data_IF_950228036557
#
_entry.id   IF_950228036557
#
_cell.length_a   1.000
_cell.length_b   1.000
_cell.length_c   1.000
_cell.angle_alpha   90.00
_cell.angle_beta   90.00
_cell.angle_gamma   90.00
#
_symmetry.space_group_name_H-M   'P 1'
#
loop_
_entity.id
_entity.type
_entity.pdbx_description
1 polymer ?
#
# COMPACT_ATOMS: atom_id res chain seq x y z
N UNK A 1 -10.85 19.15 1.17
CA UNK A 1 -11.47 17.84 0.64
C UNK A 1 -10.87 16.44 0.84
N UNK A 2 -10.89 15.72 2.23
CA UNK A 2 -10.08 14.75 2.62
C UNK A 2 -10.23 13.67 1.52
N UNK A 3 -8.71 13.26 0.78
CA UNK A 3 -8.57 12.31 0.40
C UNK A 3 -8.44 10.92 0.96
N UNK A 4 -8.94 9.92 0.72
CA UNK A 4 -9.37 8.63 0.91
C UNK A 4 -8.23 8.00 1.59
N UNK A 5 -7.11 8.71 2.72
CA UNK A 5 -6.32 8.13 3.40
C UNK A 5 -6.44 7.03 4.60
N UNK A 6 -5.99 6.22 4.69
CA UNK A 6 -6.39 4.38 5.24
C UNK A 6 -5.85 4.66 6.98
N UNK A 7 -5.96 3.57 7.20
CA UNK A 7 -5.67 3.64 9.06
C UNK A 7 -4.15 3.82 9.13
N UNK A 8 -4.14 4.74 10.22
CA UNK A 8 -2.91 5.15 10.32
C UNK A 8 -2.52 5.33 11.52
N UNK A 9 -1.51 4.37 12.39
CA UNK A 9 -1.15 4.42 13.70
C UNK A 9 0.42 5.89 13.59
N UNK A 10 0.46 6.35 14.43
CA UNK A 10 1.21 7.58 14.45
C UNK A 10 1.98 7.06 15.77
N UNK A 11 2.79 6.93 16.21
CA UNK A 11 3.64 6.67 17.35
C UNK A 11 4.61 7.24 17.32
N UNK A 12 4.30 9.10 18.03
CA UNK A 12 5.48 10.03 18.29
C UNK A 12 5.46 9.46 20.31
N UNK A 13 6.94 8.72 20.09
CA UNK A 13 7.50 8.47 20.97
C UNK A 13 9.14 9.42 21.19
N UNK A 14 8.96 9.96 21.54
CA UNK A 14 10.46 10.55 22.07
C UNK A 14 10.99 9.71 23.61
N UNK A 15 11.08 8.61 23.11
CA UNK A 15 11.80 7.97 24.48
C UNK A 15 13.12 7.22 23.85
N UNK A 16 13.80 7.83 25.13
CA UNK A 16 15.52 7.12 24.51
C UNK A 16 15.44 5.39 24.64
N UNK A 17 15.82 4.98 23.70
CA UNK A 17 16.34 3.69 23.89
C UNK A 17 15.45 2.80 23.36
N UNK A 18 15.26 2.13 22.03
CA UNK A 18 14.92 1.33 21.68
C UNK A 18 14.86 1.35 20.27
N UNK A 19 15.97 0.80 19.31
CA UNK A 19 16.36 0.65 18.06
C UNK A 19 15.45 0.23 17.29
N UNK A 20 15.31 0.68 16.10
CA UNK A 20 14.45 -0.58 15.39
C UNK A 20 12.97 -0.05 14.54
N UNK A 21 11.60 0.50 15.81
CA UNK A 21 10.38 0.32 15.47
C UNK A 21 10.19 1.90 14.49
N UNK A 22 9.44 1.70 13.64
CA UNK A 22 9.16 2.25 12.34
C UNK A 22 8.43 3.43 13.26
N UNK A 23 8.59 4.74 13.15
CA UNK A 23 7.80 6.05 13.28
C UNK A 23 6.29 6.12 13.51
N UNK A 24 5.87 5.76 12.43
CA UNK A 24 4.64 5.36 12.17
C UNK A 24 4.05 4.09 10.86
N UNK A 25 2.96 3.82 11.13
CA UNK A 25 2.76 2.23 10.67
C UNK A 25 0.93 2.35 9.95
N UNK A 26 1.19 1.84 8.75
CA UNK A 26 0.18 2.36 7.67
C UNK A 26 -0.65 0.90 7.54
N UNK A 27 -1.90 0.78 8.07
CA UNK A 27 -2.73 -0.70 7.14
C UNK A 27 -3.58 0.05 5.92
N UNK A 28 -3.21 -0.35 4.86
CA UNK A 28 -4.12 0.01 3.29
C UNK A 28 -4.92 -1.15 2.86
N UNK A 29 -5.98 -1.15 2.69
CA UNK A 29 -7.07 -1.92 1.81
C UNK A 29 -6.59 -2.22 0.52
N UNK A 30 -6.24 -3.02 0.07
CA UNK A 30 -6.22 -3.58 -1.27
C UNK A 30 -7.22 -2.69 -2.27
N UNK A 31 -8.35 -2.40 -1.77
CA UNK A 31 -9.43 -1.54 -2.37
C UNK A 31 -9.54 -0.34 -2.70
N UNK A 32 -8.23 -0.14 -1.95
CA UNK A 32 -7.80 1.60 -2.01
C UNK A 32 -7.13 1.92 -2.95
N UNK A 33 -6.16 0.76 -3.37
CA UNK A 33 -5.46 1.17 -4.88
C UNK A 33 -6.77 1.46 -6.38
N UNK A 34 -7.38 0.92 -6.01
CA UNK A 34 -8.41 1.54 -6.93
C UNK A 34 -8.36 3.06 -7.18
N UNK A 35 -8.27 4.01 -6.11
CA UNK A 35 -8.25 5.28 -6.21
C UNK A 35 -5.99 6.24 -6.30
N UNK A 36 -6.23 6.40 -7.51
CA UNK A 36 -4.67 7.04 -7.42
C UNK A 36 -4.55 8.21 -6.48
N UNK A 37 -5.03 8.87 -6.18
CA UNK A 37 -5.24 9.96 -4.59
C UNK A 37 -4.82 8.93 -3.42
N UNK A 38 -5.54 7.70 -3.60
CA UNK A 38 -4.89 7.07 -1.80
C UNK A 38 -3.50 6.04 -2.73
N UNK A 39 -3.12 6.25 -3.66
CA UNK A 39 -2.25 5.11 -3.90
C UNK A 39 -1.10 6.53 -3.79
N UNK A 40 -1.06 7.81 -3.87
CA UNK A 40 0.18 8.60 -4.13
C UNK A 40 0.55 8.82 -2.71
N UNK A 41 -1.05 8.76 -1.83
CA UNK A 41 -0.66 9.12 -0.36
C UNK A 41 -0.23 7.66 0.50
N UNK A 42 -0.31 6.64 -0.43
CA UNK A 42 0.79 5.73 0.50
C UNK A 42 2.10 5.61 -0.02
N UNK A 43 2.05 6.22 -1.47
CA UNK A 43 3.72 5.93 -1.53
C UNK A 43 4.47 7.39 -0.70
N UNK A 44 3.58 8.19 -0.55
CA UNK A 44 4.14 9.74 0.05
C UNK A 44 4.43 9.08 1.76
N UNK A 45 3.71 8.26 2.10
CA UNK A 45 3.64 7.84 3.48
C UNK A 45 4.75 7.16 3.63
N UNK A 46 5.35 6.03 2.76
CA UNK A 46 5.90 5.35 2.13
C UNK A 46 7.41 5.75 2.49
N UNK A 47 7.77 7.09 1.84
CA UNK A 47 8.81 7.91 1.08
C UNK A 47 9.09 8.63 2.65
N UNK A 48 7.90 9.05 3.64
CA UNK A 48 8.18 9.55 4.87
C UNK A 48 8.81 8.61 6.03
N UNK A 49 9.04 7.22 5.65
CA UNK A 49 9.33 6.45 7.34
C UNK A 49 8.55 5.88 7.57
N UNK A 50 7.38 5.97 7.08
CA UNK A 50 6.40 5.18 7.82
C UNK A 50 5.93 3.49 7.08
N UNK A 51 6.05 2.59 7.73
CA UNK A 51 5.98 1.39 7.46
C UNK A 51 4.77 0.55 7.06
N UNK A 52 4.28 0.69 5.34
CA UNK A 52 2.98 0.37 5.41
C UNK A 52 2.79 -0.60 4.65
N UNK A 53 1.49 -1.50 5.14
CA UNK A 53 1.16 -3.37 4.76
C UNK A 53 -0.09 -2.91 4.16
N UNK A 54 -0.71 -4.20 3.36
CA UNK A 54 -2.05 -3.87 2.56
C UNK A 54 -2.61 -5.54 3.02
N UNK A 55 -3.86 -5.24 3.38
CA UNK A 55 -4.63 -6.18 3.76
C UNK A 55 -6.00 -6.42 2.83
N UNK A 56 -6.87 -7.52 2.56
CA UNK A 56 -7.67 -7.59 1.73
C UNK A 56 -8.61 -6.16 2.53
N UNK A 57 -9.07 -6.60 3.68
CA UNK A 57 -10.40 -5.97 4.03
C UNK A 57 -9.87 -5.27 5.52
N UNK A 58 -10.37 -4.10 6.12
CA UNK A 58 -10.52 -3.70 7.16
C UNK A 58 -11.76 -3.45 8.03
N UNK A 59 -12.35 -3.29 9.58
CA UNK A 59 -13.50 -3.55 9.84
C UNK A 59 -14.31 -2.15 10.02
N UNK A 60 -13.53 -0.82 9.96
CA UNK A 60 -13.54 0.15 10.14
C UNK A 60 -12.46 1.23 9.55
N UNK A 61 -12.69 2.37 10.31
CA UNK A 61 -11.10 3.18 9.78
C UNK A 61 -10.97 3.79 11.55
N UNK A 62 -9.38 3.83 11.28
CA UNK A 62 -8.60 3.63 12.85
C UNK A 62 -7.46 4.87 12.75
N UNK A 63 -7.49 5.78 13.37
CA UNK A 63 -6.01 6.23 13.70
C UNK A 63 -5.87 6.31 15.12
N UNK A 64 -4.83 5.74 15.47
CA UNK A 64 -4.24 6.17 16.77
C UNK A 64 -2.65 6.80 16.46
N UNK A 65 -2.88 7.68 17.62
CA UNK A 65 -2.25 9.09 18.05
C UNK A 65 -1.48 8.59 19.42
N UNK A 66 0.32 9.17 19.52
CA UNK A 66 0.81 8.76 20.48
C UNK A 66 0.64 7.24 21.35
N UNK A 67 -0.22 6.82 21.38
CA UNK A 67 -0.77 5.52 22.02
C UNK A 67 -1.95 6.18 23.31
N UNK A 68 -2.17 7.66 22.97
CA UNK A 68 -3.39 7.88 24.09
C UNK A 68 -4.44 8.65 23.90
N UNK A 69 -4.65 8.61 21.90
CA UNK A 69 -5.61 9.31 21.26
C UNK A 69 -6.28 8.28 20.34
N UNK A 70 -7.50 8.02 20.40
CA UNK A 70 -7.47 7.24 18.86
C UNK A 70 -8.90 8.07 18.37
N UNK A 71 -8.71 7.85 16.64
CA UNK A 71 -10.07 9.00 16.00
C UNK A 71 -10.61 7.59 15.45
N UNK A 72 -12.06 7.32 15.54
CA UNK A 72 -13.07 5.85 14.99
C UNK A 72 -14.23 6.50 14.39
N UNK A 73 -14.57 6.42 12.99
CA UNK A 73 -15.76 7.12 12.03
C UNK A 73 -16.97 6.19 13.35
N UNK A 74 -17.98 7.25 13.86
CA UNK A 74 -19.04 6.58 14.38
C UNK A 74 -19.69 5.56 13.64
N UNK A 75 -19.63 5.60 12.47
CA UNK A 75 -20.22 4.26 11.46
C UNK A 75 -19.65 3.98 10.47
N UNK A 76 -19.52 2.51 10.33
CA UNK A 76 -18.21 1.67 9.21
C UNK A 76 -18.79 2.52 7.62
N UNK A 77 -17.74 2.53 6.91
CA UNK A 77 -17.73 3.14 5.93
C UNK A 77 -17.95 4.81 5.67
N UNK A 78 -18.09 5.61 6.65
CA UNK A 78 -17.90 6.89 6.82
C UNK A 78 -16.80 7.64 7.49
N UNK A 79 -16.22 9.23 6.82
CA UNK A 79 -15.10 9.29 7.69
C UNK A 79 -15.90 10.73 8.84
N UNK A 80 -16.55 10.88 8.74
CA UNK A 80 -17.22 11.74 9.97
C UNK A 80 -18.48 11.35 10.31
N UNK A 81 -19.55 11.61 11.18
CA UNK A 81 -18.38 12.41 12.60
C UNK A 81 -17.63 11.15 13.56
N UNK A 82 -16.27 11.43 13.99
CA UNK A 82 -15.61 10.60 14.66
C UNK A 82 -16.09 10.75 16.19
N UNK A 83 -15.65 9.53 16.64
CA UNK A 83 -15.69 9.17 17.93
C UNK A 83 -14.25 9.55 18.23
N UNK A 84 -13.72 10.02 19.36
CA UNK A 84 -12.20 10.51 20.11
C UNK A 84 -12.25 9.73 21.06
N UNK A 85 -11.84 8.30 21.01
CA UNK A 85 -11.28 7.94 21.70
C UNK A 85 -10.02 7.96 22.88
N UNK A 86 -10.24 8.04 24.29
CA UNK A 86 -9.15 8.66 25.12
C UNK A 86 -8.51 7.09 26.08
N UNK A 87 -7.43 6.73 27.02
CA UNK A 87 -6.94 6.06 26.92
C UNK A 87 -8.08 5.11 28.21
N UNK A 88 -7.85 3.85 28.17
CA UNK A 88 -8.51 2.90 28.94
C UNK A 88 -8.81 1.65 27.70
N UNK A 89 -9.57 0.23 28.42
CA UNK A 89 -10.49 -0.80 27.69
C UNK A 89 -10.25 -0.50 26.44
N UNK A 90 -10.98 0.38 25.96
CA UNK A 90 -11.53 0.46 24.62
C UNK A 90 -10.39 0.94 23.62
N UNK A 91 -9.47 1.78 24.11
CA UNK A 91 -8.52 2.22 23.35
C UNK A 91 -7.50 0.86 23.42
N UNK A 92 -6.99 0.07 24.46
CA UNK A 92 -6.38 -1.44 24.65
C UNK A 92 -6.88 -2.06 23.40
N UNK A 93 -8.25 -2.16 23.42
CA UNK A 93 -9.04 -3.42 22.05
C UNK A 93 -8.38 -2.48 20.47
N UNK A 94 -8.78 -1.04 20.65
CA UNK A 94 -8.35 -0.98 19.24
C UNK A 94 -6.77 -0.75 18.89
N UNK A 95 -5.76 -0.13 19.35
CA UNK A 95 -4.43 -0.78 19.46
C UNK A 95 -4.23 -2.29 19.15
N UNK A 96 -5.26 -3.29 20.33
CA UNK A 96 -5.20 -4.72 19.93
C UNK A 96 -5.26 -4.99 18.52
N UNK A 97 -6.72 -4.84 18.24
CA UNK A 97 -7.21 -5.11 16.70
C UNK A 97 -6.30 -4.12 15.63
N UNK A 98 -5.62 -3.40 15.75
CA UNK A 98 -4.77 -2.94 14.58
C UNK A 98 -3.32 -3.91 15.03
N UNK A 99 -3.39 -4.25 15.75
CA UNK A 99 -1.98 -5.31 16.09
C UNK A 99 -2.54 -6.64 15.23
N UNK A 100 -3.66 -7.29 15.19
CA UNK A 100 -3.80 -8.48 14.84
C UNK A 100 -4.08 -8.25 13.35
N UNK A 101 -4.38 -7.11 12.64
CA UNK A 101 -4.11 -6.95 11.51
C UNK A 101 -2.96 -6.64 10.87
N UNK A 102 -2.28 -6.21 11.74
CA UNK A 102 -0.79 -5.67 11.13
C UNK A 102 0.02 -6.79 10.82
N UNK A 103 -0.31 -7.78 12.05
CA UNK A 103 0.39 -9.47 11.76
C UNK A 103 -0.14 -10.08 10.25
N UNK A 104 -0.75 -9.80 10.32
CA UNK A 104 -1.88 -11.08 8.99
C UNK A 104 -1.75 -9.80 7.96
N UNK A 105 -1.20 -8.22 7.53
CA UNK A 105 -1.24 -7.55 6.31
C UNK A 105 0.31 -7.92 6.05
N UNK A 106 0.06 -7.78 4.88
CA UNK A 106 1.22 -8.13 4.12
C UNK A 106 1.86 -7.36 3.80
N UNK A 107 3.61 -7.40 4.09
CA UNK A 107 4.36 -6.26 4.29
C UNK A 107 4.57 -5.65 2.76
N UNK A 108 4.47 -4.75 2.69
CA UNK A 108 5.26 -3.56 1.59
C UNK A 108 6.28 -3.89 1.40
N UNK A 109 7.16 -5.18 1.73
CA UNK A 109 8.72 -5.77 2.03
C UNK A 109 8.44 -6.28 1.21
N UNK A 110 9.39 -6.67 -0.07
CA UNK A 110 10.80 -7.33 -1.17
C UNK A 110 12.08 -6.35 -0.17
N UNK A 111 12.82 -7.50 0.26
CA UNK A 111 13.91 -6.94 0.90
C UNK A 111 14.82 -5.67 -0.35
N UNK A 112 15.15 -5.09 -0.51
CA UNK A 112 16.14 -3.97 -0.89
C UNK A 112 17.40 -4.51 -1.33
N UNK A 113 17.49 -4.80 -2.17
CA UNK A 113 18.63 -4.98 -2.97
C UNK A 113 18.62 -3.93 -4.59
N UNK A 114 19.32 -2.61 -3.89
CA UNK A 114 19.81 -1.90 -5.41
C UNK A 114 21.42 -2.62 -5.81
N UNK A 115 21.06 -4.32 -6.61
CA UNK A 115 21.32 -4.37 -7.09
C UNK A 115 21.11 -5.07 -8.73
N UNK A 116 19.76 -4.39 -8.96
CA UNK A 116 19.83 -4.41 -10.53
C UNK A 116 20.41 -3.17 -10.77
N UNK A 117 21.80 -3.83 -11.62
CA UNK A 117 22.33 -3.45 -13.01
C UNK A 117 20.76 -2.93 -13.92
N UNK A 118 21.58 -1.53 -14.93
CA UNK A 118 20.41 -0.78 -15.55
C UNK A 118 19.79 -1.91 -16.48
N UNK A 119 20.19 -3.46 -16.16
CA UNK A 119 19.36 -4.80 -16.82
C UNK A 119 17.87 -4.94 -16.07
N UNK A 120 18.14 -4.54 -14.99
CA UNK A 120 16.62 -4.94 -14.14
C UNK A 120 15.27 -4.05 -14.46
N UNK A 121 15.46 -3.18 -15.62
CA UNK A 121 14.59 -2.24 -15.51
C UNK A 121 13.20 -2.82 -16.58
N UNK A 122 12.58 -2.69 -16.15
CA UNK A 122 11.28 -3.26 -16.99
C UNK A 122 10.96 -2.62 -18.24
N UNK A 123 11.09 -3.21 -19.79
CA UNK A 123 10.91 -2.58 -20.64
C UNK A 123 9.47 -1.99 -20.62
N UNK A 124 9.28 -0.92 -22.09
CA UNK A 124 8.14 -0.14 -22.23
C UNK A 124 6.76 -0.59 -22.35
N UNK A 125 6.96 -1.86 -22.61
CA UNK A 125 5.93 -2.60 -22.87
C UNK A 125 5.49 -2.92 -21.55
N UNK A 126 6.90 -4.01 -20.64
CA UNK A 126 6.00 -4.13 -19.37
C UNK A 126 5.84 -2.86 -18.71
N UNK A 127 6.75 -1.61 -18.21
CA UNK A 127 5.87 -0.62 -17.65
C UNK A 127 4.55 -0.29 -18.23
N UNK A 128 3.80 -0.64 -19.57
CA UNK A 128 2.51 -0.38 -19.87
C UNK A 128 2.05 -1.44 -19.01
N UNK A 129 2.06 -2.70 -19.06
CA UNK A 129 0.91 -3.80 -18.77
C UNK A 129 1.21 -3.47 -16.97
N UNK A 130 2.35 -3.09 -16.51
CA UNK A 130 2.07 -2.64 -14.86
C UNK A 130 1.30 -1.64 -14.86
N UNK A 131 1.61 -0.43 -15.73
CA UNK A 131 0.36 0.75 -15.48
C UNK A 131 -0.58 0.43 -15.56
N UNK A 132 -1.31 -0.39 -16.89
CA UNK A 132 -2.76 -0.93 -16.77
C UNK A 132 -2.92 -1.68 -15.62
N UNK A 133 -2.24 -2.65 -14.80
CA UNK A 133 -2.20 -4.01 -13.80
C UNK A 133 -2.41 -2.45 -12.47
N UNK A 134 -1.74 -1.85 -12.13
CA UNK A 134 -2.27 -0.53 -11.01
C UNK A 134 -3.31 0.26 -11.36
N UNK A 135 -3.81 -0.09 -12.34
CA UNK A 135 -5.26 0.44 -12.53
C UNK A 135 -6.31 0.30 -12.51
N UNK A 136 -6.42 -1.74 -11.82
CA UNK A 136 -6.90 -2.74 -12.30
C UNK A 136 -7.36 -3.18 -13.43
N UNK A 137 -6.66 -3.00 -14.49
CA UNK A 137 -7.21 -3.79 -15.89
C UNK A 137 -6.76 -5.59 -15.94
N UNK A 138 -7.60 -5.90 -16.38
CA UNK A 138 -7.60 -7.24 -16.79
C UNK A 138 -6.83 -7.53 -17.17
N UNK A 139 -6.28 -8.95 -18.28
CA UNK A 139 -5.84 -9.28 -18.90
C UNK A 139 -6.33 -9.36 -20.09
N UNK A 140 -7.44 -9.08 -20.39
CA UNK A 140 -8.06 -8.64 -21.58
C UNK A 140 -7.81 -7.21 -22.33
N UNK A 141 -8.50 -6.36 -21.39
CA UNK A 141 -7.85 -5.04 -21.57
C UNK A 141 -6.40 -4.63 -22.16
N UNK A 142 -5.31 -5.28 -21.13
CA UNK A 142 -4.26 -4.94 -21.76
C UNK A 142 -4.02 -5.56 -22.73
N UNK A 143 -4.20 -6.67 -23.10
CA UNK A 143 -4.31 -7.45 -24.49
C UNK A 143 -4.51 -6.62 -25.63
N UNK A 144 -5.68 -5.91 -24.99
CA UNK A 144 -6.37 -5.05 -26.79
C UNK A 144 -5.82 -3.91 -26.57
N UNK A 145 -5.27 -3.42 -25.51
CA UNK A 145 -4.20 -2.22 -25.75
C UNK A 145 -3.06 -1.79 -26.28
N UNK A 146 -2.20 -3.46 -26.10
CA UNK A 146 -1.35 -3.81 -26.18
C UNK A 146 -1.00 -4.48 -28.09
N UNK A 147 -1.85 -4.52 -28.15
CA UNK A 147 -2.24 -5.68 -29.48
C UNK A 147 -1.83 -6.86 -29.68
N UNK A 148 -1.82 -8.09 -28.38
CA UNK A 148 -1.34 -8.67 -28.01
C UNK A 148 -1.97 -9.78 -27.59
N UNK A 149 -1.96 -10.98 -27.23
CA UNK A 149 -2.89 -12.14 -27.00
C UNK A 149 -2.94 -11.87 -25.68
N UNK A 150 -3.82 -12.25 -24.85
CA UNK A 150 -4.11 -12.54 -23.65
C UNK A 150 -3.03 -13.52 -23.00
N UNK A 151 -2.46 -14.35 -23.77
CA UNK A 151 -1.88 -15.36 -22.93
C UNK A 151 -0.21 -14.89 -23.17
N UNK A 152 0.06 -14.14 -24.15
CA UNK A 152 1.32 -13.40 -23.76
C UNK A 152 1.34 -11.79 -22.59
N UNK A 153 0.19 -11.62 -22.21
CA UNK A 153 -0.23 -10.93 -21.41
C UNK A 153 0.13 -11.94 -20.08
N UNK A 154 -0.83 -12.46 -19.78
CA UNK A 154 -0.50 -13.59 -18.44
C UNK A 154 1.15 -13.84 -18.63
N UNK A 155 1.67 -14.27 -19.54
CA UNK A 155 3.13 -14.56 -19.74
C UNK A 155 3.85 -13.90 -19.15
N UNK A 156 3.50 -12.41 -19.46
CA UNK A 156 4.76 -11.15 -19.14
C UNK A 156 4.31 -10.89 -17.44
N UNK A 157 3.30 -11.13 -16.80
CA UNK A 157 2.87 -10.88 -16.06
C UNK A 157 3.72 -12.09 -15.09
N UNK A 158 3.56 -12.92 -15.16
CA UNK A 158 4.30 -14.24 -14.44
C UNK A 158 5.66 -13.94 -14.61
N UNK A 159 6.52 -13.74 -15.56
CA UNK A 159 7.95 -13.27 -15.51
C UNK A 159 7.89 -11.77 -14.68
N UNK A 160 7.43 -11.17 -14.59
CA UNK A 160 7.07 -9.64 -13.89
C UNK A 160 7.43 -10.28 -12.32
N UNK A 161 5.90 -11.35 -12.21
CA UNK A 161 5.91 -11.49 -10.86
C UNK A 161 6.87 -12.23 -10.14
N UNK A 162 8.05 -13.27 -11.08
CA UNK A 162 8.95 -14.03 -10.62
C UNK A 162 10.25 -12.57 -10.38
N UNK A 163 10.34 -11.95 -11.36
CA UNK A 163 11.69 -10.86 -10.68
C UNK A 163 11.41 -10.08 -9.84
N UNK A 164 10.11 -9.85 -9.41
CA UNK A 164 9.71 -8.62 -8.36
C UNK A 164 9.45 -10.07 -7.16
N UNK A 165 9.88 -11.07 -7.08
CA UNK A 165 8.77 -12.13 -6.02
C UNK A 165 7.82 -11.66 -5.38
N UNK A 166 6.91 -11.29 -6.04
CA UNK A 166 5.70 -11.17 -5.96
C UNK A 166 4.68 -11.72 -6.55
N UNK A 167 3.51 -12.69 -5.37
CA UNK A 167 3.23 -13.93 -5.21
C UNK A 167 1.70 -14.02 -5.92
N UNK A 168 0.88 -12.52 -5.83
CA UNK A 168 -0.15 -11.70 -6.34
C UNK A 168 0.37 -10.78 -7.60
N UNK A 169 -0.53 -10.63 -8.33
CA UNK A 169 -0.84 -9.44 -9.32
C UNK A 169 -0.10 -8.09 -8.90
N UNK A 170 -1.26 -7.77 -7.37
CA UNK A 170 -1.24 -6.48 -6.79
C UNK A 170 0.32 -6.55 -5.62
N UNK A 171 0.72 -7.58 -5.74
CA UNK A 171 2.09 -7.72 -5.05
C UNK A 171 3.24 -7.08 -5.73
N UNK A 172 2.73 -7.43 -7.13
CA UNK A 172 3.61 -6.65 -8.36
C UNK A 172 3.50 -5.10 -8.57
N UNK A 173 2.41 -4.93 -8.76
CA UNK A 173 2.01 -3.55 -9.02
C UNK A 173 2.45 -2.59 -7.85
N UNK A 174 2.19 -3.33 -6.71
CA UNK A 174 3.03 -2.45 -5.51
C UNK A 174 4.45 -2.32 -5.65
N UNK A 175 5.16 -3.42 -6.25
CA UNK A 175 6.59 -3.50 -6.16
C UNK A 175 7.10 -2.36 -6.83
N UNK A 176 6.30 -2.24 -8.22
CA UNK A 176 6.69 -1.46 -9.29
C UNK A 176 6.63 0.06 -9.27
N UNK A 177 5.44 0.32 -8.56
CA UNK A 177 5.71 1.64 -7.85
C UNK A 177 6.92 2.08 -7.16
N UNK A 178 6.98 0.76 -5.94
CA UNK A 178 8.05 1.76 -4.87
C UNK A 178 9.65 1.50 -5.74
N UNK A 179 9.44 0.41 -6.43
CA UNK A 179 11.51 0.58 -6.95
C UNK A 179 11.59 1.56 -8.37
N UNK A 180 10.07 2.80 -8.60
CA UNK A 180 10.11 3.85 -9.83
C UNK A 180 10.08 2.98 -11.10
N UNK A 181 9.98 1.65 -11.00
CA UNK A 181 9.25 1.35 -12.10
C UNK A 181 8.58 2.16 -13.18
N UNK A 182 7.87 2.68 -12.22
CA UNK A 182 6.23 3.25 -12.74
C UNK A 182 6.82 4.87 -12.10
N UNK A 183 8.02 5.41 -12.92
CA UNK A 183 8.14 6.59 -12.58
C UNK A 183 6.37 7.22 -13.04
N UNK A 184 6.52 8.82 -12.35
CA UNK A 184 5.72 9.80 -12.88
C UNK A 184 5.95 10.08 -14.09
N UNK A 185 4.89 9.64 -15.17
CA UNK A 185 4.64 10.47 -16.12
C UNK A 185 4.57 11.69 -16.27
N UNK A 186 4.53 13.05 -16.02
CA UNK A 186 4.72 14.10 -15.86
C UNK A 186 4.24 13.97 -17.20
N UNK A 187 3.21 14.23 -18.00
CA UNK A 187 2.73 14.86 -19.13
C UNK A 187 3.15 16.06 -19.35
N UNK A 188 3.59 16.14 -20.16
CA UNK A 188 3.44 17.66 -20.98
C UNK A 188 2.87 18.14 -22.01
#
# INVERSE_FOLDING_TARGET
>A
MFVTAPYVNVTSDRMAGLDDHPQCRILIEEAAFKDEAAVEAAQHSAKSGCEVRVIDRLPFKLIIGDRDRALVPQSPGTTLPVLLVHPGVIMDALVATFEVHWERALPCKTPWRNNGSDDDRPTEQEVTILRHLARGATEQQIALTLSISKRTVIRRIQLLMERAGAETRFQLALHAVRVGWLSRVTDS
#
